data_IF_982948075965
#
_entry.id   IF_982948075965
#
_cell.length_a   1.000
_cell.length_b   1.000
_cell.length_c   1.000
_cell.angle_alpha   90.00
_cell.angle_beta   90.00
_cell.angle_gamma   90.00
#
_symmetry.space_group_name_H-M   'P 1'
#
loop_
_entity.id
_entity.type
_entity.pdbx_description
1 polymer ?
#
# COMPACT_ATOMS: atom_id res chain seq x y z
N UNK A 1 -53.76 -2.85 -36.53
CA UNK A 1 -52.16 -2.85 -36.78
C UNK A 1 -51.96 -2.43 -38.33
N UNK A 2 -51.71 -0.73 -38.01
CA UNK A 2 -50.66 -0.28 -37.87
C UNK A 2 -49.71 0.09 -39.16
N UNK A 3 -50.16 0.63 -40.11
CA UNK A 3 -49.28 2.29 -40.06
C UNK A 3 -48.27 2.26 -40.30
N UNK A 4 -47.41 2.78 -41.56
CA UNK A 4 -46.03 2.65 -42.06
C UNK A 4 -46.73 4.04 -43.22
N UNK A 5 -46.63 5.19 -43.02
CA UNK A 5 -46.96 6.09 -43.72
C UNK A 5 -46.23 7.56 -43.18
N UNK A 6 -44.89 8.07 -43.82
CA UNK A 6 -44.61 9.12 -44.11
C UNK A 6 -45.38 10.37 -43.65
N UNK A 7 -44.66 10.97 -42.49
CA UNK A 7 -45.33 11.92 -41.99
C UNK A 7 -44.61 13.78 -43.12
N UNK A 8 -44.93 13.35 -44.44
CA UNK A 8 -44.10 14.30 -45.28
C UNK A 8 -45.49 14.75 -46.17
N UNK A 9 -46.97 14.52 -46.02
CA UNK A 9 -47.94 15.25 -46.64
C UNK A 9 -49.10 15.62 -46.05
N UNK A 10 -48.57 15.92 -44.45
CA UNK A 10 -50.02 17.05 -43.72
C UNK A 10 -49.14 18.26 -43.47
N UNK A 11 -48.09 18.93 -43.65
CA UNK A 11 -47.63 20.74 -44.16
C UNK A 11 -48.11 20.62 -45.51
N UNK A 12 -49.01 20.56 -46.56
CA UNK A 12 -49.63 20.88 -47.63
C UNK A 12 -49.83 22.24 -47.92
N UNK A 13 -50.73 22.96 -47.02
CA UNK A 13 -51.81 23.79 -47.15
C UNK A 13 -52.42 24.80 -47.00
N UNK A 14 -51.23 25.58 -45.64
CA UNK A 14 -51.95 26.70 -44.76
C UNK A 14 -50.70 27.87 -44.78
N UNK A 15 -49.73 27.72 -46.01
CA UNK A 15 -48.69 28.71 -46.03
C UNK A 15 -48.52 29.47 -47.59
N UNK A 16 -49.47 29.67 -48.09
CA UNK A 16 -49.74 30.27 -49.43
C UNK A 16 -48.94 32.01 -49.21
N UNK A 17 -48.52 32.26 -50.20
CA UNK A 17 -48.15 33.37 -50.52
C UNK A 17 -47.53 35.03 -49.42
N UNK A 18 -46.93 34.55 -48.40
CA UNK A 18 -45.71 35.85 -48.31
C UNK A 18 -44.21 35.65 -48.37
N UNK A 19 -43.76 36.24 -49.19
CA UNK A 19 -41.78 35.95 -48.65
C UNK A 19 -41.52 36.11 -48.14
N UNK A 20 -40.40 35.47 -47.16
CA UNK A 20 -39.70 35.51 -46.00
C UNK A 20 -38.81 36.61 -46.13
N UNK A 21 -38.42 37.27 -47.55
CA UNK A 21 -37.61 38.48 -47.42
C UNK A 21 -38.29 39.55 -46.75
N UNK A 22 -39.65 39.93 -46.92
CA UNK A 22 -39.86 41.02 -46.08
C UNK A 22 -40.32 41.02 -44.74
N UNK A 23 -40.07 40.11 -43.92
CA UNK A 23 -39.76 39.84 -42.45
C UNK A 23 -38.29 40.73 -41.44
N UNK A 24 -37.59 40.30 -42.71
CA UNK A 24 -36.13 40.77 -42.14
C UNK A 24 -35.51 41.90 -42.21
N UNK A 25 -36.52 42.20 -42.84
CA UNK A 25 -36.66 44.35 -43.63
C UNK A 25 -36.10 44.99 -41.91
N UNK A 26 -36.80 44.88 -41.09
CA UNK A 26 -36.68 46.07 -40.21
C UNK A 26 -36.97 45.47 -38.60
N UNK A 27 -36.76 44.64 -38.41
CA UNK A 27 -36.91 44.19 -36.89
C UNK A 27 -36.22 43.81 -35.91
N UNK A 28 -34.76 42.89 -37.06
CA UNK A 28 -34.51 42.04 -35.81
C UNK A 28 -32.50 41.90 -35.76
N UNK A 29 -31.91 43.25 -35.80
CA UNK A 29 -30.54 43.31 -35.99
C UNK A 29 -29.99 43.96 -34.76
N UNK A 30 -30.58 44.18 -33.88
CA UNK A 30 -29.72 44.88 -32.40
C UNK A 30 -30.08 43.91 -31.30
N UNK A 31 -30.74 43.22 -31.47
CA UNK A 31 -31.21 42.00 -29.98
C UNK A 31 -30.59 40.66 -30.13
N UNK A 32 -29.74 40.01 -31.44
CA UNK A 32 -29.32 38.65 -31.36
C UNK A 32 -28.26 38.93 -30.68
N UNK A 33 -27.24 40.02 -31.23
CA UNK A 33 -25.97 39.67 -30.84
C UNK A 33 -25.96 39.64 -29.02
N UNK A 34 -26.59 40.23 -28.35
CA UNK A 34 -26.72 40.70 -27.09
C UNK A 34 -26.77 39.69 -26.32
N UNK A 35 -28.23 38.91 -26.90
CA UNK A 35 -28.38 37.79 -25.76
C UNK A 35 -27.66 36.21 -26.14
N UNK A 36 -26.62 36.41 -27.50
CA UNK A 36 -25.59 35.46 -27.95
C UNK A 36 -25.07 35.61 -26.79
N UNK A 37 -24.30 36.62 -26.97
CA UNK A 37 -22.94 36.85 -25.99
C UNK A 37 -23.60 36.73 -24.55
N UNK A 38 -24.30 36.66 -23.87
CA UNK A 38 -24.53 36.45 -22.59
C UNK A 38 -24.74 34.57 -22.75
N UNK A 39 -25.23 34.29 -23.39
CA UNK A 39 -25.74 32.95 -23.11
C UNK A 39 -24.31 32.03 -23.09
N UNK A 40 -23.43 32.43 -24.12
CA UNK A 40 -21.91 31.82 -24.25
C UNK A 40 -21.04 32.58 -23.41
N UNK A 41 -21.26 33.36 -23.20
CA UNK A 41 -20.89 33.78 -21.26
C UNK A 41 -20.78 33.47 -20.46
N UNK A 42 -21.67 32.65 -20.09
CA UNK A 42 -22.80 31.82 -19.25
C UNK A 42 -22.77 30.78 -18.92
N UNK A 43 -22.53 30.20 -20.57
CA UNK A 43 -22.04 28.71 -20.78
C UNK A 43 -20.52 28.24 -20.16
N UNK A 44 -19.59 29.43 -21.06
CA UNK A 44 -18.29 29.49 -20.39
C UNK A 44 -17.40 29.37 -19.12
N UNK A 45 -18.68 30.43 -18.49
CA UNK A 45 -18.29 30.00 -16.68
C UNK A 45 -18.70 28.96 -16.06
N UNK A 46 -19.28 28.06 -16.35
CA UNK A 46 -20.30 26.99 -16.22
C UNK A 46 -19.09 25.54 -16.26
N UNK A 47 -18.54 25.91 -17.63
CA UNK A 47 -17.81 24.95 -17.83
C UNK A 47 -16.45 25.39 -17.24
N UNK A 48 -15.79 26.44 -17.03
CA UNK A 48 -14.76 26.74 -16.49
C UNK A 48 -15.05 26.09 -14.63
N UNK A 49 -16.29 26.92 -13.87
CA UNK A 49 -16.24 26.20 -12.20
C UNK A 49 -16.47 24.59 -12.75
N UNK A 50 -16.92 23.69 -13.53
CA UNK A 50 -16.96 22.51 -13.69
C UNK A 50 -15.28 21.68 -14.27
N UNK A 51 -14.74 22.23 -14.33
CA UNK A 51 -13.32 21.90 -14.54
C UNK A 51 -12.23 22.02 -13.62
N UNK A 52 -12.72 23.31 -12.74
CA UNK A 52 -12.40 23.44 -10.92
C UNK A 52 -12.45 22.25 -10.22
N UNK A 53 -14.05 21.96 -10.09
CA UNK A 53 -14.38 20.74 -9.15
C UNK A 53 -13.39 19.63 -9.72
N UNK A 54 -13.11 19.17 -11.39
CA UNK A 54 -12.55 17.96 -11.68
C UNK A 54 -11.08 18.09 -10.87
N UNK A 55 -10.56 19.37 -11.45
CA UNK A 55 -9.36 19.40 -10.60
C UNK A 55 -9.10 19.60 -9.17
N UNK A 56 -10.63 19.82 -8.23
CA UNK A 56 -10.21 19.63 -6.81
C UNK A 56 -10.44 18.61 -6.47
N UNK A 57 -11.54 17.39 -7.37
CA UNK A 57 -11.46 16.10 -6.54
C UNK A 57 -10.51 15.33 -7.21
N UNK A 58 -9.27 15.72 -8.18
CA UNK A 58 -8.18 14.99 -8.43
C UNK A 58 -7.14 15.11 -7.43
N UNK A 59 -7.12 16.55 -6.53
CA UNK A 59 -6.05 16.92 -5.29
C UNK A 59 -6.83 16.33 -3.98
N UNK A 60 -8.20 15.72 -4.12
CA UNK A 60 -8.97 15.12 -3.01
C UNK A 60 -8.10 13.67 -3.14
N UNK A 61 -8.22 13.31 -4.17
CA UNK A 61 -7.99 11.78 -4.24
C UNK A 61 -6.38 11.32 -4.63
N UNK A 62 -5.65 12.78 -5.04
CA UNK A 62 -4.30 12.33 -4.63
C UNK A 62 -3.84 12.93 -3.05
N UNK A 63 -4.72 13.29 -2.02
CA UNK A 63 -4.67 13.51 -0.66
C UNK A 63 -4.44 12.48 0.32
N UNK A 64 -5.81 11.70 -0.50
CA UNK A 64 -6.06 10.19 0.03
C UNK A 64 -5.30 9.04 -0.26
N UNK A 65 -4.33 9.04 -1.19
CA UNK A 65 -3.63 8.07 -1.38
C UNK A 65 -2.11 8.80 -0.90
N UNK A 66 -1.82 9.89 -0.64
CA UNK A 66 -0.75 10.32 0.49
C UNK A 66 -1.25 9.43 1.54
N UNK A 67 -2.37 9.62 2.10
CA UNK A 67 -2.62 8.93 3.53
C UNK A 67 -2.67 7.26 3.44
N UNK A 68 -2.95 6.74 2.39
CA UNK A 68 -3.13 5.38 2.49
C UNK A 68 -1.46 5.23 2.11
N UNK A 69 -0.47 5.91 1.44
CA UNK A 69 1.12 5.54 1.32
C UNK A 69 1.76 5.30 2.95
N UNK A 70 1.12 6.77 3.55
CA UNK A 70 1.54 6.76 5.49
C UNK A 70 1.12 5.29 5.87
N UNK A 71 -0.02 5.27 5.72
CA UNK A 71 -0.59 3.70 6.36
C UNK A 71 0.20 2.53 6.17
N UNK A 72 0.17 2.66 4.56
CA UNK A 72 1.15 1.04 3.90
C UNK A 72 3.03 1.36 5.04
N UNK A 73 3.39 2.85 5.26
CA UNK A 73 4.76 2.11 5.72
C UNK A 73 4.24 2.09 7.15
N UNK A 74 3.25 2.55 7.86
CA UNK A 74 3.33 2.04 9.26
C UNK A 74 3.03 0.76 9.95
N UNK A 75 1.90 0.14 8.62
CA UNK A 75 2.03 -1.30 8.44
C UNK A 75 3.41 -2.05 7.96
N UNK A 76 4.12 -1.90 7.42
CA UNK A 76 5.87 -2.26 7.09
C UNK A 76 6.56 -2.05 8.51
N UNK A 77 6.12 -0.98 9.21
CA UNK A 77 6.79 -0.46 10.69
C UNK A 77 6.32 -2.07 11.59
N UNK A 78 5.27 -1.99 11.84
CA UNK A 78 4.47 -2.65 12.58
C UNK A 78 4.74 -3.81 12.43
N UNK A 79 4.93 -4.60 11.08
CA UNK A 79 5.21 -6.02 11.11
C UNK A 79 6.51 -6.38 11.51
N UNK A 80 7.69 -5.21 11.22
CA UNK A 80 8.90 -5.56 11.45
C UNK A 80 8.64 -5.56 13.42
N UNK A 81 7.86 -4.75 13.87
CA UNK A 81 8.10 -5.13 15.18
C UNK A 81 7.73 -6.10 15.68
N UNK A 82 6.63 -7.20 15.15
CA UNK A 82 6.40 -8.12 15.40
C UNK A 82 7.10 -9.23 15.20
N UNK A 83 7.82 -9.07 14.01
CA UNK A 83 8.95 -10.38 13.81
C UNK A 83 10.25 -9.81 14.48
N UNK A 84 10.47 -8.94 14.99
CA UNK A 84 11.53 -8.49 16.02
C UNK A 84 10.90 -9.04 17.76
N UNK A 85 9.86 -8.97 17.68
CA UNK A 85 9.21 -9.54 19.42
C UNK A 85 9.53 -11.36 19.33
N UNK A 86 8.76 -11.68 17.79
CA UNK A 86 9.01 -13.54 17.70
C UNK A 86 10.84 -13.72 17.73
N UNK A 87 12.12 -12.99 17.15
CA UNK A 87 13.51 -13.06 17.12
C UNK A 87 13.52 -13.41 18.33
N UNK A 88 12.88 -11.90 19.54
CA UNK A 88 13.58 -12.74 21.05
C UNK A 88 13.02 -14.11 21.49
N UNK A 89 11.55 -14.07 20.83
CA UNK A 89 11.00 -14.86 21.92
C UNK A 89 11.72 -16.01 21.47
N UNK A 90 12.61 -16.29 20.47
CA UNK A 90 13.07 -17.80 19.99
C UNK A 90 14.59 -17.45 20.46
N UNK A 91 15.37 -16.28 20.39
CA UNK A 91 16.39 -15.97 21.66
C UNK A 91 16.28 -16.73 22.78
N UNK A 92 15.42 -16.26 23.58
CA UNK A 92 14.93 -16.84 24.98
C UNK A 92 15.12 -18.53 24.91
N UNK A 93 14.43 -19.27 23.91
CA UNK A 93 13.98 -20.29 23.88
C UNK A 93 15.22 -20.64 23.37
N UNK A 94 16.13 -20.62 22.73
CA UNK A 94 17.64 -20.55 22.59
C UNK A 94 18.42 -21.17 23.68
N UNK A 95 18.24 -19.72 25.04
CA UNK A 95 18.99 -19.27 26.05
C UNK A 95 18.13 -20.67 26.80
N UNK A 96 16.93 -21.22 26.84
CA UNK A 96 16.55 -21.94 27.65
C UNK A 96 16.71 -23.30 27.43
N UNK A 97 17.01 -23.89 26.23
CA UNK A 97 17.35 -25.16 25.70
C UNK A 97 18.92 -25.65 26.11
N UNK A 98 19.98 -24.07 25.98
CA UNK A 98 21.16 -24.69 26.65
C UNK A 98 21.38 -24.75 28.07
N UNK A 99 20.56 -23.99 28.97
CA UNK A 99 20.04 -24.59 30.69
C UNK A 99 19.67 -25.61 30.77
N UNK A 100 18.33 -25.85 29.91
CA UNK A 100 18.03 -27.14 30.55
C UNK A 100 18.54 -28.13 29.89
N UNK A 101 19.80 -28.38 28.80
CA UNK A 101 20.53 -29.46 28.42
C UNK A 101 21.67 -29.24 29.92
N UNK A 102 22.42 -28.00 30.25
CA UNK A 102 23.29 -28.14 30.84
C UNK A 102 22.90 -29.13 32.27
N UNK A 103 21.58 -28.86 33.10
CA UNK A 103 20.83 -29.43 33.69
C UNK A 103 20.58 -30.95 33.65
N UNK A 104 20.37 -31.51 32.71
CA UNK A 104 19.94 -33.18 31.92
C UNK A 104 21.27 -33.20 32.00
N UNK A 105 22.32 -32.78 31.68
CA UNK A 105 24.02 -33.39 31.67
C UNK A 105 24.13 -33.37 33.58
N UNK A 106 24.10 -32.76 33.92
CA UNK A 106 24.24 -32.33 36.01
C UNK A 106 23.74 -33.77 35.60
N UNK A 107 22.58 -34.07 35.61
CA UNK A 107 21.26 -35.05 36.73
C UNK A 107 22.30 -36.52 35.95
N UNK A 108 22.49 -36.31 35.12
CA UNK A 108 22.92 -37.64 33.90
C UNK A 108 24.59 -37.87 34.41
N UNK A 109 24.91 -37.44 34.84
CA UNK A 109 26.47 -37.46 35.82
C UNK A 109 26.12 -37.75 37.08
N UNK A 110 25.21 -37.23 37.61
CA UNK A 110 24.72 -37.64 39.22
C UNK A 110 24.43 -38.94 39.35
N UNK A 111 23.22 -39.36 38.56
CA UNK A 111 23.05 -40.81 38.65
C UNK A 111 24.30 -41.51 38.32
N UNK A 112 24.74 -41.36 37.23
CA UNK A 112 25.84 -41.99 36.76
C UNK A 112 26.98 -42.33 37.94
N UNK A 113 27.09 -41.55 39.08
CA UNK A 113 27.93 -42.12 40.28
C UNK A 113 27.20 -42.44 41.47
N UNK A 114 26.06 -42.05 41.22
CA UNK A 114 25.14 -42.83 42.84
C UNK A 114 24.94 -44.53 42.19
N UNK A 115 24.76 -44.68 41.00
CA UNK A 115 25.46 -45.59 40.57
C UNK A 115 26.00 -46.54 40.73
N UNK A 116 27.65 -45.87 40.01
CA UNK A 116 28.63 -46.32 40.63
C UNK A 116 29.17 -46.92 41.92
N UNK A 117 28.86 -46.00 42.43
CA UNK A 117 29.01 -45.77 44.15
C UNK A 117 28.02 -47.04 44.87
N UNK A 118 26.80 -47.49 44.15
CA UNK A 118 26.15 -48.43 44.72
C UNK A 118 26.31 -49.42 43.70
N UNK A 119 27.54 -50.00 42.62
CA UNK A 119 28.21 -51.16 42.82
C UNK A 119 29.01 -51.34 43.18
N UNK A 120 30.00 -50.26 43.61
CA UNK A 120 30.98 -50.46 44.35
C UNK A 120 30.83 -50.86 45.94
N UNK A 121 29.58 -50.59 46.56
CA UNK A 121 29.50 -50.91 47.61
C UNK A 121 28.99 -51.98 47.54
N UNK A 122 28.10 -52.60 46.55
CA UNK A 122 27.48 -54.26 46.49
C UNK A 122 29.15 -55.23 46.41
N UNK A 123 29.92 -54.69 45.32
CA UNK A 123 31.31 -55.72 45.75
C UNK A 123 31.83 -55.44 46.86
N UNK A 124 32.23 -54.49 47.34
CA UNK A 124 32.82 -54.53 48.42
C UNK A 124 31.91 -55.41 49.97
N UNK A 125 30.86 -55.66 49.90
CA UNK A 125 29.85 -56.02 50.63
C UNK A 125 30.12 -57.95 49.92
N UNK A 126 30.39 -58.52 48.54
CA UNK A 126 30.34 -58.97 48.23
C UNK A 126 31.83 -60.31 48.40
N UNK A 127 33.17 -59.62 49.19
CA UNK A 127 34.05 -59.97 49.36
C UNK A 127 35.66 -60.22 48.19
N UNK A 128 34.74 -59.58 47.15
CA UNK A 128 35.29 -59.41 45.70
C UNK A 128 36.74 -58.73 45.47
N UNK A 129 37.94 -58.91 45.48
CA UNK A 129 39.04 -58.38 45.65
C UNK A 129 39.14 -57.35 44.39
N UNK A 130 39.62 -55.76 44.49
CA UNK A 130 39.48 -55.22 43.31
C UNK A 130 41.17 -55.00 43.06
N UNK A 131 41.19 -55.01 41.38
CA UNK A 131 42.37 -55.06 40.80
C UNK A 131 41.96 -54.69 39.21
N UNK A 132 43.10 -54.42 38.33
CA UNK A 132 42.78 -54.32 36.94
C UNK A 132 42.43 -55.64 36.46
N UNK A 133 40.93 -55.52 35.64
CA UNK A 133 40.56 -56.64 34.83
C UNK A 133 39.12 -57.65 36.18
N UNK A 134 39.00 -56.44 37.04
CA UNK A 134 38.02 -57.05 38.09
C UNK A 134 37.25 -55.94 38.81
N UNK A 135 36.27 -57.03 39.18
CA UNK A 135 34.69 -56.15 39.70
C UNK A 135 35.10 -54.40 39.79
N UNK A 136 36.30 -53.85 40.25
CA UNK A 136 36.49 -52.27 40.38
C UNK A 136 36.34 -51.57 38.69
N UNK A 137 36.31 -52.57 37.45
CA UNK A 137 36.17 -51.91 36.10
C UNK A 137 34.76 -51.22 36.17
N UNK A 138 33.99 -52.04 36.60
CA UNK A 138 32.31 -51.74 37.00
C UNK A 138 31.78 -50.63 37.10
N UNK A 139 32.48 -50.01 38.26
CA UNK A 139 31.94 -48.72 38.51
C UNK A 139 32.52 -47.47 37.40
N UNK A 140 34.07 -47.76 37.16
CA UNK A 140 34.69 -46.54 36.66
C UNK A 140 34.08 -46.91 35.16
N UNK A 141 33.81 -47.87 34.59
CA UNK A 141 32.98 -47.79 33.35
C UNK A 141 31.05 -47.73 33.37
N UNK A 142 30.55 -47.27 34.43
CA UNK A 142 29.13 -46.81 34.82
C UNK A 142 29.54 -45.14 34.66
N UNK A 143 30.54 -44.97 35.27
CA UNK A 143 31.16 -43.33 35.09
C UNK A 143 31.07 -42.54 34.08
N UNK A 144 31.82 -43.53 33.22
CA UNK A 144 32.46 -42.89 32.10
C UNK A 144 31.33 -43.03 30.94
N UNK A 145 30.73 -43.95 30.89
CA UNK A 145 29.17 -44.20 29.80
C UNK A 145 28.32 -42.79 30.46
N UNK A 146 28.02 -42.27 31.46
CA UNK A 146 27.07 -41.57 31.88
C UNK A 146 27.63 -40.26 31.59
N UNK A 147 29.34 -40.02 31.53
CA UNK A 147 29.65 -38.64 31.01
C UNK A 147 29.68 -38.53 29.32
N UNK A 148 29.53 -39.60 28.74
CA UNK A 148 29.45 -39.57 27.15
C UNK A 148 27.56 -39.52 27.13
N UNK A 149 26.63 -40.10 28.03
CA UNK A 149 25.71 -39.73 28.15
C UNK A 149 25.03 -38.49 28.28
N UNK A 150 25.81 -37.62 29.43
CA UNK A 150 25.83 -36.18 29.57
C UNK A 150 26.75 -35.36 28.39
N UNK A 151 27.69 -35.51 27.79
CA UNK A 151 27.80 -34.97 27.06
C UNK A 151 27.09 -34.65 25.65
N UNK A 152 26.87 -35.63 25.38
CA UNK A 152 25.61 -36.06 24.20
C UNK A 152 24.26 -35.23 24.02
N UNK A 153 23.57 -35.24 25.71
CA UNK A 153 22.67 -34.64 26.01
C UNK A 153 23.13 -33.27 25.74
N UNK A 154 24.53 -32.56 26.32
CA UNK A 154 24.69 -31.21 26.49
C UNK A 154 24.62 -30.84 24.75
N UNK A 155 24.94 -31.73 24.30
CA UNK A 155 25.61 -31.07 22.78
C UNK A 155 23.62 -30.98 21.52
N UNK A 156 22.94 -31.74 21.98
CA UNK A 156 21.69 -32.55 21.53
C UNK A 156 21.14 -30.27 22.14
N UNK A 157 21.39 -30.20 22.85
CA UNK A 157 20.91 -28.67 22.97
C UNK A 157 21.27 -27.74 23.13
N UNK A 158 22.88 -27.85 22.41
CA UNK A 158 23.24 -26.52 21.92
C UNK A 158 23.08 -27.05 20.32
N UNK A 159 22.76 -27.80 20.07
CA UNK A 159 22.01 -27.95 18.54
C UNK A 159 20.91 -27.36 18.18
N UNK A 160 20.06 -27.49 18.92
CA UNK A 160 18.95 -26.95 19.47
C UNK A 160 18.59 -25.26 19.37
N UNK A 161 19.76 -25.05 20.42
CA UNK A 161 19.99 -23.84 20.54
C UNK A 161 20.57 -22.43 19.39
N UNK A 162 21.18 -23.79 18.40
CA UNK A 162 21.65 -23.12 17.30
C UNK A 162 20.37 -22.63 16.05
N UNK A 163 19.90 -23.90 16.38
CA UNK A 163 18.55 -24.15 14.86
C UNK A 163 17.75 -23.13 15.99
N UNK A 164 17.38 -22.80 17.28
CA UNK A 164 16.80 -21.62 17.24
C UNK A 164 17.17 -19.84 17.36
N UNK A 165 18.43 -19.97 17.28
CA UNK A 165 19.29 -19.14 16.59
C UNK A 165 19.19 -18.59 15.03
N UNK A 166 19.44 -19.41 14.31
CA UNK A 166 18.88 -19.21 12.87
C UNK A 166 17.81 -19.13 12.49
N UNK A 167 16.88 -19.23 13.56
CA UNK A 167 15.52 -19.29 13.46
C UNK A 167 15.01 -17.94 13.67
N UNK A 168 16.07 -17.39 14.68
CA UNK A 168 15.67 -15.93 15.36
C UNK A 168 16.53 -14.96 14.26
N UNK A 169 17.24 -15.24 13.55
CA UNK A 169 17.62 -14.39 12.25
C UNK A 169 16.78 -13.89 10.93
N UNK A 170 16.64 -15.36 11.08
CA UNK A 170 15.02 -15.71 9.78
C UNK A 170 14.21 -14.70 10.22
N UNK A 171 13.48 -14.96 11.35
CA UNK A 171 12.38 -13.63 11.80
C UNK A 171 13.29 -11.81 11.20
N UNK A 172 14.09 -11.78 11.99
CA UNK A 172 14.80 -10.49 11.89
C UNK A 172 14.79 -9.66 9.74
N UNK A 173 15.11 -10.81 9.08
CA UNK A 173 15.89 -10.87 7.84
C UNK A 173 14.39 -10.85 7.34
N UNK A 174 12.43 -11.23 7.57
CA UNK A 174 11.50 -11.26 7.44
C UNK A 174 10.62 -9.97 7.60
N UNK A 175 11.44 -9.45 8.88
CA UNK A 175 10.81 -8.42 9.51
C UNK A 175 11.70 -7.15 8.43
N UNK A 176 12.73 -7.27 8.21
CA UNK A 176 13.27 -6.17 7.09
C UNK A 176 12.99 -6.18 5.88
N UNK A 177 12.49 -7.51 5.23
CA UNK A 177 11.93 -7.62 3.94
C UNK A 177 10.31 -6.74 3.91
N UNK A 178 9.71 -7.45 4.56
CA UNK A 178 8.14 -7.06 4.94
C UNK A 178 8.24 -5.35 5.21
N UNK A 179 9.24 -4.14 6.07
CA UNK A 179 9.10 -3.31 6.01
C UNK A 179 9.75 -3.05 4.64
N UNK A 180 11.00 -2.94 3.88
CA UNK A 180 11.63 -2.75 2.68
C UNK A 180 10.02 -2.60 1.44
N UNK A 181 9.67 -4.26 1.73
CA UNK A 181 8.27 -4.11 0.26
C UNK A 181 7.36 -2.78 0.82
N UNK A 182 6.47 -3.02 2.43
CA UNK A 182 6.06 -1.70 2.21
C UNK A 182 6.37 -0.82 2.17
N UNK A 183 7.72 0.33 2.25
CA UNK A 183 8.25 1.02 1.82
C UNK A 183 8.06 1.35 0.27
N UNK A 184 8.09 0.42 -0.31
CA UNK A 184 8.35 0.00 -2.07
C UNK A 184 7.08 0.52 -2.26
N UNK A 185 5.93 -0.04 -1.61
CA UNK A 185 4.78 0.06 -1.91
C UNK A 185 3.88 1.86 -1.67
N UNK A 186 4.40 1.96 -0.56
CA UNK A 186 3.85 3.35 -0.20
C UNK A 186 4.99 4.28 -1.15
N UNK A 187 6.16 4.29 -1.85
CA UNK A 187 7.15 4.94 -2.80
C UNK A 187 5.85 4.54 -3.85
N UNK A 188 5.32 3.78 -4.45
CA UNK A 188 4.44 3.48 -5.97
C UNK A 188 3.30 4.77 -5.32
N UNK A 189 2.63 4.42 -4.60
CA UNK A 189 1.43 5.16 -3.81
C UNK A 189 1.75 6.69 -3.78
N UNK A 190 2.77 7.14 -3.62
CA UNK A 190 3.34 9.04 -3.41
C UNK A 190 3.65 9.10 -4.81
N UNK A 191 3.75 7.98 -5.63
CA UNK A 191 3.73 8.48 -7.55
C UNK A 191 2.33 8.78 -7.98
N UNK A 192 1.60 7.97 -7.83
CA UNK A 192 0.54 8.39 -8.11
C UNK A 192 -0.32 9.54 -7.26
N UNK A 193 0.09 9.86 -6.42
CA UNK A 193 -0.71 10.28 -5.73
C UNK A 193 -0.19 12.63 -6.46
N UNK A 194 1.33 12.15 -6.59
CA UNK A 194 2.19 13.37 -7.67
C UNK A 194 1.52 13.53 -9.03
N UNK A 195 1.33 12.51 -9.34
CA UNK A 195 0.85 12.41 -11.00
C UNK A 195 -0.40 13.03 -10.90
N UNK A 196 -1.61 12.67 -9.88
CA UNK A 196 -3.02 13.06 -9.69
C UNK A 196 -2.56 14.61 -9.49
N UNK A 197 -1.79 15.23 -8.74
CA UNK A 197 -1.70 16.72 -8.34
C UNK A 197 -1.46 17.53 -9.83
N UNK A 198 -0.17 16.62 -10.57
CA UNK A 198 0.04 17.76 -11.41
C UNK A 198 -1.05 17.91 -12.57
N UNK A 199 -2.10 16.19 -12.56
CA UNK A 199 -3.02 16.08 -13.56
C UNK A 199 -3.90 17.54 -12.76
N UNK A 200 -4.28 17.77 -11.81
CA UNK A 200 -4.82 18.57 -11.28
C UNK A 200 -4.36 20.21 -11.48
N UNK A 201 -2.94 20.38 -11.50
CA UNK A 201 -2.38 21.95 -11.65
C UNK A 201 -2.59 21.92 -13.24
N UNK A 202 -2.18 20.90 -14.01
CA UNK A 202 -2.50 21.17 -15.43
C UNK A 202 -4.06 21.24 -15.92
N UNK A 203 -4.93 20.68 -15.29
CA UNK A 203 -7.25 21.21 -15.33
C UNK A 203 -7.00 22.44 -15.15
N UNK A 204 -6.25 22.92 -13.89
CA UNK A 204 -6.60 24.24 -13.11
C UNK A 204 -6.15 25.51 -14.88
N UNK A 205 -4.76 24.87 -14.96
CA UNK A 205 -4.20 26.28 -16.04
C UNK A 205 -4.88 26.04 -17.34
N UNK A 206 -5.11 24.87 -17.59
CA UNK A 206 -6.13 24.84 -18.79
C UNK A 206 -7.78 25.01 -19.26
N UNK A 207 -7.97 24.91 -17.61
CA UNK A 207 -9.28 26.04 -17.31
C UNK A 207 -9.18 27.30 -17.78
N UNK A 208 -8.48 27.95 -16.70
CA UNK A 208 -7.45 29.86 -17.12
C UNK A 208 -7.51 29.83 -18.20
N UNK A 209 -6.86 29.12 -19.34
CA UNK A 209 -6.69 29.31 -20.30
C UNK A 209 -7.72 29.40 -21.39
N UNK A 210 -8.61 28.44 -21.23
CA UNK A 210 -9.86 28.47 -21.76
C UNK A 210 -11.00 29.64 -21.65
N UNK A 211 -10.77 30.18 -20.20
CA UNK A 211 -12.33 31.23 -19.77
C UNK A 211 -11.52 32.36 -19.97
N UNK A 212 -9.76 32.99 -20.27
CA UNK A 212 -9.80 33.73 -20.27
C UNK A 212 -9.92 34.06 -21.90
N UNK A 213 -9.59 32.62 -22.86
CA UNK A 213 -9.69 32.93 -24.24
C UNK A 213 -11.30 33.15 -24.48
N UNK A 214 -12.02 32.53 -23.95
CA UNK A 214 -13.40 32.30 -23.80
C UNK A 214 -13.75 34.21 -23.64
N UNK A 215 -13.58 35.03 -22.57
CA UNK A 215 -13.80 36.37 -22.48
C UNK A 215 -12.92 36.99 -23.38
N UNK A 216 -11.93 37.40 -24.40
CA UNK A 216 -11.41 37.62 -24.88
C UNK A 216 -11.88 37.89 -26.54
N UNK A 217 -12.66 36.47 -27.15
CA UNK A 217 -13.48 36.35 -28.08
C UNK A 217 -14.78 37.00 -28.02
N UNK A 218 -15.25 37.10 -26.35
CA UNK A 218 -16.63 37.64 -26.69
C UNK A 218 -16.57 39.20 -26.51
N UNK A 219 -15.58 39.37 -25.91
CA UNK A 219 -14.57 41.04 -26.37
C UNK A 219 -14.81 41.61 -27.74
N UNK A 220 -14.21 40.52 -28.50
CA UNK A 220 -13.39 40.66 -29.77
C UNK A 220 -14.64 40.83 -30.78
N UNK A 221 -15.88 40.11 -30.52
CA UNK A 221 -17.51 39.92 -31.20
C UNK A 221 -18.16 41.44 -31.26
N UNK A 222 -17.79 41.60 -29.50
CA UNK A 222 -18.59 42.80 -29.19
C UNK A 222 -18.29 44.59 -29.87
N UNK A 223 -16.54 44.33 -29.87
CA UNK A 223 -16.20 45.35 -30.72
C UNK A 223 -16.50 45.06 -32.55
N UNK A 224 -16.58 43.96 -32.99
CA UNK A 224 -17.00 43.89 -34.48
C UNK A 224 -18.30 44.74 -34.04
N UNK A 225 -19.26 43.91 -33.83
CA UNK A 225 -20.40 44.49 -33.78
C UNK A 225 -21.10 45.92 -33.33
N UNK A 226 -20.25 46.66 -32.57
CA UNK A 226 -20.59 47.51 -32.75
C UNK A 226 -19.35 48.81 -33.46
N UNK A 227 -18.57 48.27 -34.38
CA UNK A 227 -18.00 48.58 -35.11
C UNK A 227 -18.77 48.24 -36.64
N UNK A 228 -19.32 47.49 -36.49
CA UNK A 228 -20.73 47.77 -37.83
C UNK A 228 -21.67 48.27 -37.42
N UNK A 229 -22.20 48.59 -36.36
CA UNK A 229 -23.24 49.60 -35.90
C UNK A 229 -22.45 50.80 -36.34
N UNK A 230 -21.23 51.17 -35.87
CA UNK A 230 -20.95 53.07 -36.08
C UNK A 230 -20.85 52.50 -37.63
N UNK A 231 -20.14 52.55 -38.15
CA UNK A 231 -20.61 52.56 -39.77
C UNK A 231 -21.86 52.27 -40.32
N UNK A 232 -23.10 51.61 -39.92
CA UNK A 232 -23.76 51.85 -40.59
C UNK A 232 -24.52 53.08 -40.09
N UNK A 233 -24.58 54.15 -38.96
CA UNK A 233 -24.65 55.16 -38.89
C UNK A 233 -24.04 56.79 -39.39
N UNK A 234 -23.18 56.11 -40.18
CA UNK A 234 -21.88 57.18 -40.80
C UNK A 234 -22.16 57.29 -42.30
N UNK A 235 -22.71 55.83 -42.91
CA UNK A 235 -23.20 55.81 -43.93
C UNK A 235 -24.73 56.34 -44.54
#
# INVERSE_FOLDING_TARGET
MSLFGSVADAIGSVFGDKSWTDIIGTGLKVGGSLLGSHAQSQASQAQYQSQLQAADSQLIQSSAQLRAAAAEQQEGVYKQIEYNRLSQEVRENAARATANAAQKAYLIRRQGKETAENALAGYAASGVVSGAGTAAYVPAFIVGRAGEDAFSAFQEGQDSADQYTRQADAYINAGNQARSASDTAAAGIREQADALSQLAATTRNIAGQNYQSAKTSNWASLLGSAGNIASQWFS
#
